data_IF_143561139279
#
_entry.id   IF_143561139279
#
_cell.length_a   1.000
_cell.length_b   1.000
_cell.length_c   1.000
_cell.angle_alpha   90.00
_cell.angle_beta   90.00
_cell.angle_gamma   90.00
#
_symmetry.space_group_name_H-M   'P 1'
#
loop_
_entity.id
_entity.type
_entity.pdbx_description
1 polymer ?
#
# COMPACT_ATOMS: atom_id res chain seq x y z
N UNK A 1 64.15 35.36 8.29
CA UNK A 1 63.54 34.57 9.38
C UNK A 1 62.56 35.67 9.80
N UNK A 2 61.61 35.13 10.24
CA UNK A 2 60.73 34.48 10.62
C UNK A 2 59.50 34.05 9.83
N UNK A 3 58.78 32.35 10.45
CA UNK A 3 58.06 31.74 9.67
C UNK A 3 56.43 32.23 10.09
N UNK A 4 55.85 31.86 8.88
CA UNK A 4 54.20 32.31 9.07
C UNK A 4 53.33 31.44 10.36
N UNK A 5 51.90 31.84 10.06
CA UNK A 5 51.10 30.67 10.53
C UNK A 5 50.53 31.57 11.64
N UNK A 6 49.12 31.85 12.07
CA UNK A 6 47.74 31.04 11.48
C UNK A 6 46.60 31.27 11.30
N UNK A 7 46.08 31.06 10.29
CA UNK A 7 44.55 30.25 10.00
C UNK A 7 43.50 31.22 10.14
N UNK A 8 43.19 31.72 9.35
CA UNK A 8 41.64 32.10 8.27
C UNK A 8 41.11 30.18 8.37
N UNK A 9 40.16 30.05 9.50
CA UNK A 9 39.56 28.62 9.32
C UNK A 9 38.61 29.14 10.42
N UNK A 10 37.29 30.01 10.76
CA UNK A 10 35.78 29.77 11.33
C UNK A 10 35.09 29.05 10.34
N UNK A 11 35.81 27.78 10.00
CA UNK A 11 34.89 27.19 8.89
C UNK A 11 33.47 26.60 9.74
N UNK A 12 32.53 27.07 9.27
CA UNK A 12 31.11 26.50 9.50
C UNK A 12 31.43 25.40 9.53
N UNK A 13 30.56 25.33 11.47
CA UNK A 13 30.25 23.99 11.67
C UNK A 13 28.51 24.21 12.03
N UNK A 14 27.93 24.22 10.79
CA UNK A 14 26.48 24.44 10.60
C UNK A 14 26.47 23.03 10.59
N UNK A 15 26.63 21.92 11.69
CA UNK A 15 26.07 20.71 11.71
C UNK A 15 24.68 20.68 11.59
N UNK A 16 23.68 20.59 10.78
CA UNK A 16 22.53 20.21 10.93
C UNK A 16 22.46 18.59 10.82
N UNK A 17 22.45 18.59 11.80
CA UNK A 17 22.43 17.36 12.50
C UNK A 17 20.63 17.03 11.89
N UNK A 18 20.52 16.65 10.48
CA UNK A 18 19.29 16.03 9.91
C UNK A 18 19.32 14.28 10.31
N UNK A 19 19.04 14.37 11.65
CA UNK A 19 18.87 12.87 11.46
C UNK A 19 17.55 12.65 11.45
N UNK A 20 16.99 12.24 10.46
CA UNK A 20 16.11 11.28 10.11
C UNK A 20 14.81 11.69 8.97
N UNK A 21 15.17 13.05 8.71
CA UNK A 21 14.12 13.77 7.18
C UNK A 21 14.10 12.17 6.04
N UNK A 22 13.55 11.48 6.53
CA UNK A 22 12.74 10.59 5.27
C UNK A 22 12.60 11.45 4.47
N UNK A 23 12.76 11.34 2.70
CA UNK A 23 11.81 12.62 2.16
C UNK A 23 10.46 12.29 2.20
N UNK A 24 9.62 13.13 2.30
CA UNK A 24 8.42 12.98 2.66
C UNK A 24 7.40 12.82 1.79
N UNK A 25 6.74 11.42 2.05
CA UNK A 25 5.89 10.57 0.80
C UNK A 25 5.12 11.66 0.04
N UNK A 26 4.74 11.04 -0.74
CA UNK A 26 4.06 11.66 -2.40
C UNK A 26 2.99 10.26 -2.70
N UNK A 27 2.08 10.84 -3.64
CA UNK A 27 1.12 10.07 -4.22
C UNK A 27 2.55 9.23 -4.94
N UNK A 28 3.40 9.92 -5.53
CA UNK A 28 4.79 9.17 -6.46
C UNK A 28 5.62 8.49 -6.33
N UNK A 29 5.56 8.53 -4.80
CA UNK A 29 5.89 6.98 -4.04
C UNK A 29 5.28 6.06 -3.93
N UNK A 30 4.15 5.68 -4.07
CA UNK A 30 3.60 4.54 -4.38
C UNK A 30 3.17 4.55 -5.98
N UNK A 31 3.75 5.25 -6.49
CA UNK A 31 3.00 4.93 -8.48
C UNK A 31 4.01 3.86 -8.79
N UNK A 32 3.28 2.79 -9.65
CA UNK A 32 3.81 1.34 -10.23
C UNK A 32 3.34 0.35 -9.70
N UNK A 33 3.43 -1.12 -10.24
CA UNK A 33 2.95 -2.29 -10.23
C UNK A 33 3.22 -2.79 -8.77
N UNK A 34 2.61 -3.49 -8.06
CA UNK A 34 3.25 -4.40 -7.07
C UNK A 34 2.58 -5.69 -6.98
N UNK A 35 3.27 -6.63 -6.81
CA UNK A 35 2.52 -8.05 -6.57
C UNK A 35 2.48 -7.78 -5.05
N UNK A 36 1.32 -8.66 -4.86
CA UNK A 36 0.47 -8.44 -3.62
C UNK A 36 0.08 -9.90 -2.91
N UNK A 37 0.19 -10.03 -1.81
CA UNK A 37 -0.54 -11.49 -0.89
C UNK A 37 -1.41 -10.83 0.32
N UNK A 38 -3.01 -11.58 0.08
CA UNK A 38 -3.35 -11.31 1.78
C UNK A 38 -4.02 -12.63 2.10
N UNK A 39 -3.53 -12.50 3.18
CA UNK A 39 -3.94 -13.73 4.29
C UNK A 39 -4.53 -12.89 5.57
N UNK A 40 -5.01 -14.47 6.22
CA UNK A 40 -6.29 -14.04 7.20
C UNK A 40 -7.47 -14.23 7.67
N UNK A 41 -8.53 -14.18 8.18
CA UNK A 41 -9.86 -14.45 8.84
C UNK A 41 -10.98 -13.50 8.36
N UNK A 42 -11.94 -14.11 7.67
CA UNK A 42 -13.23 -13.33 7.58
C UNK A 42 -14.54 -13.97 8.26
N UNK A 43 -15.11 -13.12 9.16
CA UNK A 43 -16.23 -13.34 10.25
C UNK A 43 -17.24 -13.54 9.44
N UNK A 44 -17.72 -14.48 8.55
CA UNK A 44 -19.02 -14.43 7.52
C UNK A 44 -19.98 -14.86 9.18
N UNK A 45 -21.21 -14.61 8.41
CA UNK A 45 -22.37 -15.54 9.07
C UNK A 45 -22.65 -17.16 9.30
N UNK A 46 -21.96 -18.11 8.46
CA UNK A 46 -21.66 -18.81 9.32
C UNK A 46 -20.59 -19.46 9.81
N UNK A 47 -20.29 -18.40 10.33
CA UNK A 47 -18.87 -19.00 11.29
C UNK A 47 -17.29 -17.81 10.22
N UNK A 48 -16.46 -18.37 11.32
CA UNK A 48 -15.05 -17.98 10.35
C UNK A 48 -14.17 -18.62 9.68
N UNK A 49 -14.07 -17.78 8.82
CA UNK A 49 -13.52 -18.51 7.09
C UNK A 49 -11.85 -18.26 7.03
N UNK A 50 -10.85 -18.75 6.76
CA UNK A 50 -9.67 -18.01 6.48
C UNK A 50 -9.69 -17.89 4.85
N UNK A 51 -8.77 -16.78 4.62
CA UNK A 51 -8.82 -16.12 3.39
C UNK A 51 -7.34 -16.18 2.98
N UNK A 52 -7.06 -16.21 1.66
CA UNK A 52 -5.95 -15.91 1.04
C UNK A 52 -6.19 -15.40 -0.05
N UNK A 53 -5.25 -14.83 -0.84
CA UNK A 53 -5.56 -13.89 -1.90
C UNK A 53 -3.97 -13.41 -2.49
N UNK A 54 -3.64 -13.73 -3.67
CA UNK A 54 -2.56 -13.06 -4.37
C UNK A 54 -2.93 -12.39 -5.57
N UNK A 55 -2.06 -11.36 -6.12
CA UNK A 55 -2.63 -10.69 -7.35
C UNK A 55 -1.50 -9.91 -7.70
N UNK A 56 -1.66 -8.78 -8.31
CA UNK A 56 -1.12 -7.38 -9.32
C UNK A 56 -1.72 -6.33 -9.06
N UNK A 57 -1.56 -5.10 -8.24
CA UNK A 57 -1.68 -3.55 -8.46
C UNK A 57 -0.95 -2.77 -9.50
N UNK A 58 -1.82 -1.76 -9.40
CA UNK A 58 -1.32 -0.57 -10.23
C UNK A 58 -1.83 0.81 -9.67
N UNK A 59 -0.79 1.17 -9.31
CA UNK A 59 -1.50 2.91 -8.62
C UNK A 59 -0.71 3.81 -9.64
N UNK A 60 -1.43 4.78 -9.93
CA UNK A 60 -1.27 5.50 -11.27
C UNK A 60 -1.16 6.91 -10.31
N UNK A 61 -0.12 7.71 -11.45
CA UNK A 61 -0.21 9.33 -10.81
C UNK A 61 -1.81 9.94 -10.51
N UNK A 62 -2.56 9.26 -10.71
CA UNK A 62 -4.05 10.11 -10.91
C UNK A 62 -4.38 10.23 -9.67
N UNK A 63 -3.96 8.88 -9.27
CA UNK A 63 -4.59 8.24 -7.49
C UNK A 63 -5.70 7.05 -8.24
N UNK A 64 -5.51 6.46 -8.98
CA UNK A 64 -6.27 5.34 -9.34
C UNK A 64 -6.13 4.12 -8.93
N UNK A 65 -6.22 3.38 -8.84
CA UNK A 65 -6.00 1.76 -8.43
C UNK A 65 -6.79 1.13 -9.79
N UNK A 66 -5.63 -0.20 -10.47
CA UNK A 66 -6.40 -1.24 -11.20
C UNK A 66 -5.54 -2.37 -10.41
N UNK A 67 -6.05 -3.47 -10.89
CA UNK A 67 -5.46 -4.58 -10.75
C UNK A 67 -6.34 -6.31 -10.75
N UNK A 68 -5.81 -7.37 -10.41
CA UNK A 68 -6.88 -8.32 -10.71
C UNK A 68 -6.03 -9.46 -9.35
N UNK A 69 -6.22 -10.63 -8.88
CA UNK A 69 -6.26 -11.06 -7.34
C UNK A 69 -6.98 -13.09 -8.26
N UNK A 70 -6.58 -13.28 -7.53
CA UNK A 70 -6.92 -15.43 -7.42
C UNK A 70 -7.41 -14.99 -5.81
N UNK A 71 -8.26 -15.27 -5.65
CA UNK A 71 -8.66 -15.63 -4.01
C UNK A 71 -9.63 -17.04 -3.56
N UNK A 72 -9.20 -17.43 -2.16
CA UNK A 72 -10.13 -18.29 -1.69
C UNK A 72 -10.26 -17.97 -0.19
N UNK A 73 -11.69 -18.28 0.14
CA UNK A 73 -11.87 -17.66 1.32
C UNK A 73 -12.99 -18.78 1.63
N UNK A 74 -12.47 -19.81 2.93
CA UNK A 74 -13.14 -20.90 3.19
C UNK A 74 -12.89 -22.27 1.90
N UNK A 75 -11.79 -21.85 1.34
CA UNK A 75 -11.64 -22.79 0.29
C UNK A 75 -12.22 -22.69 -1.06
N UNK A 76 -13.29 -21.96 -1.06
CA UNK A 76 -13.74 -21.08 -2.28
C UNK A 76 -13.22 -20.61 -3.48
N UNK A 77 -12.80 -20.85 -4.90
CA UNK A 77 -12.02 -19.80 -5.14
C UNK A 77 -12.84 -18.96 -6.50
N UNK A 78 -12.12 -17.67 -6.28
CA UNK A 78 -13.08 -17.10 -7.27
C UNK A 78 -11.31 -16.09 -7.96
N UNK A 79 -11.58 -15.78 -9.23
CA UNK A 79 -10.53 -14.66 -9.98
C UNK A 79 -11.33 -13.55 -9.78
N UNK A 80 -11.02 -12.21 -9.65
CA UNK A 80 -11.40 -10.75 -9.11
C UNK A 80 -10.39 -9.90 -9.90
N UNK A 81 -11.15 -8.83 -10.18
CA UNK A 81 -10.52 -7.72 -10.86
C UNK A 81 -10.77 -6.65 -9.74
N UNK A 82 -10.03 -5.70 -9.30
CA UNK A 82 -9.72 -4.98 -8.80
C UNK A 82 -10.04 -3.33 -9.48
N UNK A 83 -10.34 -2.48 -9.13
CA UNK A 83 -10.16 -1.02 -9.52
C UNK A 83 -10.73 -0.72 -8.13
N UNK A 84 -9.92 0.86 -7.98
CA UNK A 84 -10.19 2.04 -6.83
C UNK A 84 -9.37 3.24 -7.10
N UNK A 85 -9.46 3.63 -5.70
CA UNK A 85 -8.10 5.19 -5.86
C UNK A 85 -7.39 4.72 -4.70
N UNK A 86 -6.25 5.80 -4.12
CA UNK A 86 -5.35 5.56 -2.99
C UNK A 86 -5.30 6.95 -2.81
N UNK A 87 -4.93 7.25 -1.87
CA UNK A 87 -3.92 8.28 -1.18
C UNK A 87 -2.80 8.15 -0.54
N UNK A 88 -1.87 8.72 -0.24
CA UNK A 88 -0.66 8.97 0.30
C UNK A 88 -0.56 10.03 1.00
N UNK A 89 -0.34 10.15 2.23
CA UNK A 89 0.17 11.19 3.18
C UNK A 89 1.84 11.46 3.39
N UNK A 90 2.23 12.43 4.19
CA UNK A 90 3.76 13.40 3.94
C UNK A 90 4.24 12.15 5.12
N UNK A 91 3.19 11.86 6.04
CA UNK A 91 4.00 10.49 6.98
C UNK A 91 4.28 9.14 6.27
N UNK A 92 3.98 8.97 5.06
CA UNK A 92 4.07 7.68 4.62
C UNK A 92 2.69 6.58 4.60
N UNK A 93 2.02 6.94 5.44
CA UNK A 93 0.70 6.23 5.38
C UNK A 93 -0.46 6.00 3.87
N UNK A 94 -0.70 5.07 3.24
CA UNK A 94 -1.48 4.64 2.52
C UNK A 94 -2.81 4.05 2.57
N UNK A 95 -3.58 4.57 1.87
CA UNK A 95 -4.89 4.48 1.93
C UNK A 95 -5.45 3.85 1.02
N UNK A 96 -5.82 3.09 0.36
CA UNK A 96 -6.61 2.00 -0.48
C UNK A 96 -8.28 2.08 -0.36
N UNK A 97 -8.96 1.91 -1.20
CA UNK A 97 -10.24 2.09 -1.73
C UNK A 97 -10.35 1.01 -2.76
N UNK A 98 -10.23 0.08 -2.36
CA UNK A 98 -10.32 -1.22 -3.60
C UNK A 98 -11.65 -1.56 -3.83
N UNK A 99 -12.46 -0.99 -4.89
CA UNK A 99 -13.88 -1.82 -5.71
C UNK A 99 -13.31 -3.09 -6.79
N UNK A 100 -14.28 -4.57 -5.85
CA UNK A 100 -13.30 -5.73 -6.55
C UNK A 100 -14.60 -6.68 -6.74
N UNK A 101 -14.87 -6.85 -8.46
CA UNK A 101 -15.50 -7.55 -9.02
C UNK A 101 -15.29 -9.12 -9.44
N UNK A 102 -16.36 -9.95 -9.81
CA UNK A 102 -16.25 -11.37 -10.10
C UNK A 102 -15.74 -11.48 -11.55
N UNK A 103 -15.58 -12.19 -11.95
CA UNK A 103 -15.49 -12.42 -13.61
C UNK A 103 -16.76 -12.11 -14.63
N UNK A 104 -17.84 -12.09 -13.91
CA UNK A 104 -18.52 -11.46 -14.72
C UNK A 104 -18.95 -10.33 -14.90
N UNK A 105 -18.06 -9.37 -13.75
CA UNK A 105 -18.11 -7.81 -13.80
C UNK A 105 -19.12 -7.39 -13.05
N UNK A 106 -19.64 -7.94 -11.87
CA UNK A 106 -20.15 -7.83 -10.67
C UNK A 106 -19.40 -7.36 -9.64
N UNK A 107 -19.77 -6.06 -9.22
CA UNK A 107 -19.24 -5.78 -7.56
C UNK A 107 -19.57 -6.59 -6.49
N UNK A 108 -18.88 -7.58 -6.21
CA UNK A 108 -18.63 -8.14 -4.99
C UNK A 108 -17.73 -7.64 -3.40
N UNK A 109 -17.16 -6.67 -3.69
CA UNK A 109 -17.19 -6.22 -2.46
C UNK A 109 -16.35 -4.23 -2.72
N UNK A 110 -16.25 -3.95 -1.71
CA UNK A 110 -15.52 -2.08 -1.67
C UNK A 110 -14.83 -2.52 -0.11
N UNK A 111 -13.25 -2.36 -0.37
CA UNK A 111 -13.00 -2.39 1.06
C UNK A 111 -11.44 -0.79 1.57
N UNK A 112 -12.02 -0.47 2.38
CA UNK A 112 -11.05 0.25 2.75
C UNK A 112 -9.68 -0.45 3.34
N UNK A 113 -8.53 0.19 2.88
CA UNK A 113 -7.29 -0.84 3.69
C UNK A 113 -6.05 0.46 4.11
N UNK A 114 -6.08 0.65 5.12
CA UNK A 114 -4.87 1.52 5.60
C UNK A 114 -3.67 0.47 5.34
N UNK A 115 -2.38 1.44 5.29
CA UNK A 115 -0.87 0.57 4.92
C UNK A 115 -0.11 1.57 5.51
N UNK A 116 1.15 1.13 5.45
CA UNK A 116 2.33 2.01 5.31
C UNK A 116 3.11 1.83 4.13
N UNK A 117 3.86 2.58 3.86
CA UNK A 117 4.68 2.63 2.73
C UNK A 117 5.98 2.10 3.43
N UNK A 118 6.95 0.89 2.95
CA UNK A 118 8.41 0.88 3.67
C UNK A 118 9.41 1.00 2.45
N UNK A 119 10.56 0.70 3.03
CA UNK A 119 11.48 0.68 1.88
C UNK A 119 11.31 1.59 0.79
N UNK A 120 11.43 2.92 0.65
CA UNK A 120 11.22 3.96 -0.25
C UNK A 120 10.35 4.07 -0.92
N UNK A 121 8.94 3.21 -0.20
CA UNK A 121 7.08 3.33 -1.75
C UNK A 121 8.09 2.42 -2.01
N UNK A 122 8.72 0.99 -2.09
CA UNK A 122 8.92 -0.08 -2.38
C UNK A 122 8.13 -1.38 -2.06
N UNK A 123 7.94 -1.10 -0.94
CA UNK A 123 6.69 -2.12 -0.34
C UNK A 123 6.07 -1.30 0.41
N UNK A 124 4.52 -2.49 0.55
CA UNK A 124 3.56 -1.98 1.45
C UNK A 124 2.79 -3.36 2.47
N UNK A 125 2.79 -2.43 3.67
CA UNK A 125 2.36 -3.53 4.40
C UNK A 125 1.16 -2.73 5.11
N UNK A 126 -0.11 -3.42 4.89
CA UNK A 126 -1.43 -3.08 5.06
C UNK A 126 -2.28 -3.70 5.94
N UNK A 127 -3.74 -3.27 7.19
CA UNK A 127 -5.08 -4.48 6.92
C UNK A 127 -5.74 -3.67 6.07
N UNK A 128 -7.26 -4.59 6.65
CA UNK A 128 -8.29 -3.84 6.20
C UNK A 128 -9.32 -3.25 7.43
N UNK A 129 -9.64 -2.13 6.44
CA UNK A 129 -10.20 -1.62 8.10
C UNK A 129 -11.99 -2.04 7.78
N UNK A 130 -12.59 -1.97 6.43
CA UNK A 130 -13.91 -2.48 5.88
C UNK A 130 -13.78 -3.49 5.20
N UNK A 131 -14.39 -4.36 4.86
CA UNK A 131 -15.10 -5.51 3.49
C UNK A 131 -16.57 -5.31 3.31
N UNK A 132 -17.46 -4.18 2.82
CA UNK A 132 -18.09 -3.74 2.89
C UNK A 132 -18.90 -4.97 1.38
N UNK A 133 -19.93 -5.58 1.33
CA UNK A 133 -20.74 -5.81 0.25
C UNK A 133 -21.51 -5.33 -0.57
N UNK A 134 -21.91 -5.30 -1.49
CA UNK A 134 -22.84 -4.81 -1.97
C UNK A 134 -24.27 -4.35 -1.35
N UNK A 135 -24.88 -5.48 -0.75
CA UNK A 135 -26.41 -4.94 0.44
C UNK A 135 -25.53 -3.92 1.22
N UNK A 136 -24.62 -3.71 1.56
CA UNK A 136 -23.96 -2.39 2.58
C UNK A 136 -24.03 -3.53 4.06
N UNK A 137 -23.49 -4.65 3.69
CA UNK A 137 -22.62 -5.49 5.25
C UNK A 137 -21.57 -5.02 5.01
N UNK A 138 -20.61 -4.75 6.33
CA UNK A 138 -19.61 -4.91 6.40
C UNK A 138 -19.15 -6.19 7.23
N UNK A 139 -18.39 -6.75 6.76
CA UNK A 139 -17.84 -8.16 7.46
C UNK A 139 -16.71 -7.59 8.13
N UNK A 140 -17.02 -8.68 9.59
CA UNK A 140 -15.60 -8.16 10.41
C UNK A 140 -14.65 -9.09 10.00
N UNK A 141 -13.05 -8.50 10.10
CA UNK A 141 -11.91 -9.14 8.86
C UNK A 141 -11.04 -8.85 10.02
N UNK A 142 -10.01 -9.59 10.25
CA UNK A 142 -8.53 -10.03 10.59
C UNK A 142 -8.04 -10.17 9.43
N UNK A 143 -7.27 -9.58 8.66
CA UNK A 143 -6.64 -9.42 7.16
C UNK A 143 -5.40 -8.55 6.88
N UNK A 144 -4.29 -9.18 6.52
CA UNK A 144 -2.74 -8.34 6.66
C UNK A 144 -2.56 -8.65 5.03
N UNK A 145 -2.68 -7.59 4.29
CA UNK A 145 -2.05 -7.15 3.16
C UNK A 145 -0.03 -7.40 2.62
N UNK A 146 0.53 -7.65 2.22
CA UNK A 146 2.01 -7.27 1.76
C UNK A 146 1.87 -7.61 0.44
N UNK A 147 2.79 -6.18 0.14
CA UNK A 147 2.79 -6.30 -1.46
C UNK A 147 4.26 -5.64 -1.84
N UNK A 148 5.11 -6.01 -2.82
CA UNK A 148 5.75 -5.95 -3.10
C UNK A 148 5.99 -5.17 -4.46
N UNK A 149 6.78 -3.99 -4.77
CA UNK A 149 6.76 -2.93 -6.35
C UNK A 149 7.44 -4.41 -7.23
N UNK A 150 7.05 -4.54 -8.36
CA UNK A 150 7.73 -5.51 -9.26
C UNK A 150 7.94 -4.68 -10.55
N UNK A 151 7.72 -3.30 -10.67
CA UNK A 151 7.45 -1.95 -11.37
C UNK A 151 7.00 -0.57 -11.28
N UNK A 152 8.08 0.22 -11.64
CA UNK A 152 8.57 1.70 -10.95
C UNK A 152 7.04 2.38 -12.09
N UNK A 153 6.76 3.56 -11.78
CA UNK A 153 6.39 4.48 -12.98
C UNK A 153 7.90 4.48 -13.78
N UNK A 154 7.96 4.26 -15.32
CA UNK A 154 8.69 4.91 -16.06
C UNK A 154 8.59 6.26 -16.10
N UNK A 155 10.22 7.15 -15.87
CA UNK A 155 10.09 8.56 -16.27
C UNK A 155 9.93 8.65 -17.61
#
# INVERSE_FOLDING_TARGET
MKLAKAFAAISLFLVLAVSGLHAACSSATAVGTFGFTTTGTLILPTGPAPVAAVGLVTFDLNGNVTGSQDRSVGGAFAHETITGTFTVTRDCTITVVANVYDSSGNLVRTSTIPGVLVNNGKQIRAIFATVVLPNGLDLPSVLTLEADRIRGHAD
#
